data_IF_466432467597
#
_entry.id   IF_466432467597
#
_cell.length_a   1.000
_cell.length_b   1.000
_cell.length_c   1.000
_cell.angle_alpha   90.00
_cell.angle_beta   90.00
_cell.angle_gamma   90.00
#
_symmetry.space_group_name_H-M   'P 1'
#
loop_
_entity.id
_entity.type
_entity.pdbx_description
1 polymer ?
#
# COMPACT_ATOMS: atom_id res chain seq x y z
N UNK A 1 20.09 15.58 -24.64
CA UNK A 1 19.90 15.01 -23.47
C UNK A 1 20.35 13.62 -23.38
N UNK A 2 21.08 13.24 -22.19
CA UNK A 2 22.17 12.10 -22.47
C UNK A 2 20.88 10.95 -22.40
N UNK A 3 21.28 9.62 -23.36
CA UNK A 3 19.94 8.56 -23.44
C UNK A 3 20.12 7.90 -22.06
N UNK A 4 18.82 7.55 -21.61
CA UNK A 4 18.95 6.61 -20.31
C UNK A 4 19.37 5.31 -20.84
N UNK A 5 20.52 4.60 -19.65
CA UNK A 5 20.95 3.64 -19.80
C UNK A 5 19.28 2.64 -19.39
N UNK A 6 19.35 1.11 -20.18
CA UNK A 6 18.54 -0.06 -19.84
C UNK A 6 18.26 -0.06 -18.34
N UNK A 7 19.24 0.14 -17.25
CA UNK A 7 18.74 -0.16 -15.90
C UNK A 7 18.07 0.97 -15.17
N UNK A 8 18.38 2.49 -15.42
CA UNK A 8 18.34 3.56 -15.32
C UNK A 8 16.76 3.79 -15.65
N UNK A 9 16.22 3.14 -17.04
CA UNK A 9 15.07 2.78 -17.11
C UNK A 9 14.38 2.00 -16.40
N UNK A 10 14.83 0.83 -16.05
CA UNK A 10 13.98 -0.04 -15.37
C UNK A 10 13.95 0.40 -14.10
N UNK A 11 14.84 0.96 -13.35
CA UNK A 11 14.51 2.21 -11.78
C UNK A 11 13.44 2.91 -11.99
N UNK A 12 13.26 3.62 -13.17
CA UNK A 12 12.51 4.30 -13.33
C UNK A 12 10.86 4.05 -13.05
N UNK A 13 10.78 2.53 -14.15
CA UNK A 13 9.54 2.17 -13.80
C UNK A 13 9.32 1.15 -12.91
N UNK A 14 10.63 1.08 -12.20
CA UNK A 14 10.06 0.60 -10.46
C UNK A 14 9.77 1.81 -9.59
N UNK A 15 10.21 3.03 -9.67
CA UNK A 15 9.81 3.89 -8.97
C UNK A 15 8.29 4.33 -9.00
N UNK A 16 7.63 4.47 -10.13
CA UNK A 16 6.69 4.96 -11.36
C UNK A 16 5.23 3.52 -10.43
N UNK A 17 5.77 1.74 -10.17
CA UNK A 17 5.28 1.23 -10.02
C UNK A 17 5.01 1.23 -8.32
N UNK A 18 5.86 1.37 -7.70
CA UNK A 18 5.81 1.91 -6.11
C UNK A 18 4.73 2.83 -5.61
N UNK A 19 5.28 3.85 -6.44
CA UNK A 19 4.53 5.19 -5.93
C UNK A 19 2.93 4.98 -6.39
N UNK A 20 2.38 3.99 -7.37
CA UNK A 20 1.03 3.67 -7.54
C UNK A 20 0.84 3.05 -6.06
N UNK A 21 1.64 2.23 -5.52
CA UNK A 21 1.01 1.02 -4.82
C UNK A 21 1.07 2.29 -3.11
N UNK A 22 2.16 3.43 -2.80
CA UNK A 22 1.96 4.05 -1.91
C UNK A 22 1.21 5.12 -2.07
N UNK A 23 0.71 5.76 -3.23
CA UNK A 23 -0.39 6.16 -3.39
C UNK A 23 -1.83 5.47 -2.99
N UNK A 24 -1.89 3.78 -3.52
CA UNK A 24 -3.17 3.25 -2.75
C UNK A 24 -3.23 3.12 -1.24
N UNK A 25 -1.82 3.22 -0.80
CA UNK A 25 -1.85 3.09 0.54
C UNK A 25 -2.32 4.42 1.03
N UNK A 26 -1.92 5.61 0.71
CA UNK A 26 -2.19 6.53 1.34
C UNK A 26 -3.79 7.03 1.49
N UNK A 27 -4.75 6.51 0.25
CA UNK A 27 -6.23 6.06 0.17
C UNK A 27 -6.36 5.21 1.03
N UNK A 28 -5.99 4.18 1.41
CA UNK A 28 -6.62 2.96 2.59
C UNK A 28 -6.31 3.80 3.63
N UNK A 29 -5.14 4.45 4.09
CA UNK A 29 -5.28 4.80 5.54
C UNK A 29 -6.39 5.67 5.60
N UNK A 30 -6.31 6.76 4.89
CA UNK A 30 -7.64 7.94 4.66
C UNK A 30 -8.88 7.29 5.12
N UNK A 31 -9.30 5.78 4.55
CA UNK A 31 -10.86 5.24 4.40
C UNK A 31 -10.58 4.33 5.70
N UNK A 32 -9.67 3.83 6.28
CA UNK A 32 -9.22 3.02 7.60
C UNK A 32 -9.87 4.45 8.57
N UNK A 33 -9.21 5.20 8.69
CA UNK A 33 -9.17 6.66 9.82
C UNK A 33 -10.80 7.04 9.63
N UNK A 34 -11.93 6.83 8.70
CA UNK A 34 -13.20 7.36 8.06
C UNK A 34 -14.07 5.98 8.81
N UNK A 35 -13.46 4.47 8.35
CA UNK A 35 -14.18 4.01 9.03
C UNK A 35 -14.12 3.20 10.59
N UNK A 36 -13.05 3.63 11.24
CA UNK A 36 -12.91 3.82 12.69
C UNK A 36 -14.34 4.71 13.29
N UNK A 37 -14.44 6.47 12.83
CA UNK A 37 -15.22 7.21 13.06
C UNK A 37 -16.58 6.77 13.40
N UNK A 38 -16.85 5.63 11.65
CA UNK A 38 -18.28 5.49 11.55
C UNK A 38 -18.68 4.30 12.16
N UNK A 39 -17.94 3.48 12.56
CA UNK A 39 -17.82 2.10 13.54
C UNK A 39 -18.05 2.60 14.61
N UNK A 40 -17.15 3.97 15.51
CA UNK A 40 -17.14 4.63 16.61
C UNK A 40 -19.16 5.52 16.79
N UNK A 41 -19.14 6.09 16.14
CA UNK A 41 -20.79 6.44 15.64
C UNK A 41 -21.65 5.91 15.46
N UNK A 42 -21.68 4.60 14.85
CA UNK A 42 -22.62 3.17 14.81
C UNK A 42 -22.79 2.78 16.34
N UNK A 43 -21.81 1.83 16.66
CA UNK A 43 -22.10 1.63 18.35
C UNK A 43 -22.29 2.30 19.39
N UNK A 44 -21.96 4.06 19.19
CA UNK A 44 -23.03 5.07 19.86
C UNK A 44 -23.94 5.18 19.85
N UNK A 45 -24.76 4.70 18.63
CA UNK A 45 -26.26 5.27 17.98
C UNK A 45 -26.88 3.53 18.63
N UNK A 46 -26.21 2.53 18.96
CA UNK A 46 -26.68 1.27 18.99
C UNK A 46 -26.86 0.96 20.56
N UNK A 47 -25.55 1.66 21.33
CA UNK A 47 -25.76 1.90 22.35
C UNK A 47 -26.76 2.70 23.35
N UNK A 48 -27.16 4.38 22.96
CA UNK A 48 -28.26 5.02 23.03
C UNK A 48 -29.25 4.73 22.52
N UNK A 49 -29.92 3.71 21.68
CA UNK A 49 -31.24 3.12 21.32
C UNK A 49 -31.13 1.84 22.17
N UNK A 50 -30.91 1.78 23.13
CA UNK A 50 -31.20 0.27 23.84
C UNK A 50 -32.49 0.90 24.75
N UNK A 51 -33.25 -0.25 25.10
CA UNK A 51 -34.18 -0.45 26.37
C UNK A 51 -33.38 -0.30 27.06
N UNK A 52 -34.06 0.90 27.81
CA UNK A 52 -34.11 1.32 29.57
C UNK A 52 -34.66 0.29 30.38
N UNK A 53 -34.22 -0.48 31.44
CA UNK A 53 -35.19 -1.08 32.34
C UNK A 53 -36.04 -0.47 33.06
N UNK A 54 -37.32 -0.24 33.10
CA UNK A 54 -38.33 0.00 33.90
C UNK A 54 -38.92 1.46 33.16
N UNK A 55 -38.78 1.51 31.34
CA UNK A 55 -39.31 2.51 30.53
C UNK A 55 -40.68 2.03 29.86
N UNK A 56 -41.56 2.39 30.07
CA UNK A 56 -42.86 2.20 29.62
C UNK A 56 -42.80 2.36 28.07
N UNK A 57 -42.74 1.34 27.10
CA UNK A 57 -42.87 1.73 25.59
C UNK A 57 -44.57 1.37 24.94
N UNK A 58 -44.77 2.23 24.20
CA UNK A 58 -45.66 1.51 23.39
C UNK A 58 -45.49 0.19 22.25
N UNK A 59 -46.13 -0.06 22.02
CA UNK A 59 -45.84 -1.18 21.02
C UNK A 59 -45.39 -0.91 19.68
N UNK A 60 -45.60 0.41 19.38
CA UNK A 60 -44.99 0.92 18.23
C UNK A 60 -43.93 1.81 18.16
N UNK A 61 -43.62 2.27 19.41
CA UNK A 61 -42.13 2.53 19.32
C UNK A 61 -41.21 1.44 19.76
N UNK A 62 -41.54 0.06 20.31
CA UNK A 62 -41.28 -1.14 20.13
C UNK A 62 -40.46 -1.36 18.57
N UNK A 63 -41.26 -1.36 17.73
CA UNK A 63 -41.54 -1.78 16.43
C UNK A 63 -40.28 -0.98 16.05
N UNK A 64 -40.98 0.23 16.07
CA UNK A 64 -39.55 1.37 15.34
C UNK A 64 -38.30 1.35 15.97
N UNK A 65 -38.07 1.05 17.42
CA UNK A 65 -36.66 0.97 17.84
C UNK A 65 -35.95 -0.80 17.33
N UNK A 66 -36.85 -1.25 17.33
CA UNK A 66 -36.41 -2.84 16.97
C UNK A 66 -35.52 -2.99 15.18
N UNK A 67 -36.43 -2.39 14.40
CA UNK A 67 -36.22 -2.22 13.18
C UNK A 67 -35.15 -1.18 12.99
N UNK A 68 -35.08 -0.12 13.66
CA UNK A 68 -33.60 1.01 13.78
C UNK A 68 -32.44 0.06 14.10
N UNK A 69 -32.21 -0.62 15.20
CA UNK A 69 -31.18 -1.36 16.16
C UNK A 69 -30.82 -2.82 14.95
N UNK A 70 -31.86 -3.13 14.50
CA UNK A 70 -31.57 -3.70 12.91
C UNK A 70 -30.80 -3.65 11.87
N UNK A 71 -30.93 -2.19 11.63
CA UNK A 71 -30.32 -1.27 10.21
C UNK A 71 -29.14 -1.33 11.04
N UNK A 72 -29.04 -0.69 12.71
CA UNK A 72 -27.79 -0.34 12.68
C UNK A 72 -26.73 -1.47 12.69
N UNK A 73 -27.29 -2.35 13.30
CA UNK A 73 -26.32 -3.90 13.44
C UNK A 73 -25.78 -4.63 12.04
N UNK A 74 -26.89 -4.35 10.84
CA UNK A 74 -26.41 -4.56 9.46
C UNK A 74 -25.00 -3.70 8.90
N UNK A 75 -25.32 -2.47 9.04
CA UNK A 75 -24.09 -1.26 9.10
C UNK A 75 -22.76 -1.46 10.13
N UNK A 76 -22.76 -1.98 11.01
CA UNK A 76 -22.16 -2.56 11.80
C UNK A 76 -21.32 -3.55 11.67
N UNK A 77 -22.08 -4.58 10.90
CA UNK A 77 -21.45 -6.03 10.13
C UNK A 77 -20.90 -5.72 9.12
N UNK A 78 -21.36 -4.62 7.95
CA UNK A 78 -20.71 -4.18 6.89
C UNK A 78 -19.45 -3.26 7.27
N UNK A 79 -19.60 -2.65 7.71
CA UNK A 79 -18.18 -1.67 8.65
C UNK A 79 -16.99 -2.77 9.02
N UNK A 80 -17.22 -3.95 10.11
CA UNK A 80 -16.48 -5.19 10.45
C UNK A 80 -15.77 -5.49 8.99
N UNK A 81 -16.99 -5.96 8.05
CA UNK A 81 -16.14 -6.70 7.00
C UNK A 81 -15.20 -5.77 6.09
N UNK A 82 -15.43 -4.33 5.68
CA UNK A 82 -15.09 -3.42 5.57
C UNK A 82 -13.61 -3.52 5.69
N UNK A 83 -13.50 -3.31 7.12
CA UNK A 83 -12.12 -3.09 8.30
C UNK A 83 -11.10 -4.23 8.02
N UNK A 84 -11.92 -5.28 7.90
CA UNK A 84 -11.04 -6.29 7.69
C UNK A 84 -10.58 -6.46 5.81
N UNK A 85 -11.26 -6.03 5.27
CA UNK A 85 -10.83 -6.04 3.71
C UNK A 85 -9.76 -5.21 3.66
N UNK A 86 -9.95 -3.80 3.84
CA UNK A 86 -8.72 -2.86 4.29
C UNK A 86 -7.63 -3.50 4.67
N UNK A 87 -7.44 -3.92 5.81
CA UNK A 87 -6.31 -4.91 6.51
C UNK A 87 -5.82 -5.60 5.51
N UNK A 88 -6.14 -6.62 4.52
CA UNK A 88 -5.67 -7.18 3.42
C UNK A 88 -5.23 -6.33 2.12
N UNK A 89 -5.92 -5.28 2.08
CA UNK A 89 -5.35 -4.31 1.04
C UNK A 89 -4.16 -4.05 1.20
N UNK A 90 -4.08 -3.47 2.35
CA UNK A 90 -2.89 -2.61 2.86
C UNK A 90 -1.68 -3.52 2.87
N UNK A 91 -1.81 -5.18 3.49
CA UNK A 91 -0.68 -6.16 3.36
C UNK A 91 -0.31 -6.34 2.12
N UNK A 92 -1.26 -6.26 1.43
CA UNK A 92 -1.16 -6.44 -0.29
C UNK A 92 -0.05 -5.51 -0.74
N UNK A 93 -0.46 -4.24 -0.99
CA UNK A 93 0.19 -2.60 -1.45
C UNK A 93 1.65 -3.05 -0.84
N UNK A 94 1.99 -3.65 0.61
CA UNK A 94 3.05 -3.31 1.63
C UNK A 94 4.25 -4.41 0.76
N UNK A 95 3.20 -5.53 0.84
CA UNK A 95 4.01 -7.21 -0.01
C UNK A 95 4.85 -6.44 -1.00
N UNK A 96 3.89 -5.91 -2.29
CA UNK A 96 4.08 -5.01 -3.81
C UNK A 96 5.51 -4.67 -3.23
N UNK A 97 5.11 -3.32 -2.40
CA UNK A 97 6.48 -2.44 -2.18
C UNK A 97 7.55 -3.16 -2.13
N UNK A 98 7.56 -4.01 -0.75
CA UNK A 98 8.96 -4.68 -0.32
C UNK A 98 9.49 -5.65 -1.77
N UNK A 99 8.69 -6.39 -2.51
CA UNK A 99 8.98 -7.02 -3.86
C UNK A 99 9.83 -5.52 -4.74
N UNK A 100 9.13 -4.65 -4.95
CA UNK A 100 10.10 -3.47 -5.73
C UNK A 100 11.62 -3.25 -5.10
N UNK A 101 11.10 -3.16 -4.13
CA UNK A 101 12.47 -3.02 -2.98
C UNK A 101 13.70 -3.59 -3.45
N UNK A 102 13.47 -5.18 -3.40
CA UNK A 102 14.25 -6.23 -3.99
C UNK A 102 14.93 -6.59 -4.87
N UNK A 103 13.87 -5.69 -5.90
CA UNK A 103 14.14 -5.38 -7.58
C UNK A 103 15.01 -4.87 -7.57
N UNK A 104 14.85 -3.47 -7.06
CA UNK A 104 15.95 -2.15 -6.95
C UNK A 104 16.68 -2.37 -6.95
N UNK A 105 17.57 -3.23 -5.54
CA UNK A 105 18.68 -3.77 -5.01
C UNK A 105 19.44 -4.71 -6.26
N UNK A 106 18.75 -6.17 -6.76
CA UNK A 106 19.40 -6.51 -7.55
C UNK A 106 19.70 -5.83 -9.07
N UNK A 107 18.34 -4.64 -9.64
CA UNK A 107 19.22 -3.82 -10.54
C UNK A 107 20.13 -2.81 -10.43
N UNK A 108 20.31 -2.67 -8.77
CA UNK A 108 21.61 -1.62 -8.75
C UNK A 108 22.92 -2.86 -8.52
N UNK A 109 23.07 -4.00 -7.81
CA UNK A 109 24.19 -4.67 -8.06
C UNK A 109 24.51 -5.19 -9.71
N UNK A 110 23.72 -5.15 -10.28
CA UNK A 110 23.69 -5.85 -11.84
C UNK A 110 24.46 -4.37 -12.14
N UNK A 111 24.10 -3.35 -11.66
CA UNK A 111 24.95 -1.84 -12.43
C UNK A 111 26.13 -1.91 -11.93
N UNK A 112 26.41 -2.22 -11.06
CA UNK A 112 27.59 -1.72 -10.34
C UNK A 112 28.60 -2.82 -11.07
N UNK A 113 28.14 -4.18 -11.22
CA UNK A 113 29.07 -5.24 -11.88
C UNK A 113 29.54 -4.86 -13.26
N UNK A 114 28.15 -3.96 -14.32
CA UNK A 114 28.73 -3.64 -15.56
C UNK A 114 29.82 -2.54 -15.58
N UNK A 115 29.45 -1.52 -14.44
CA UNK A 115 30.46 -0.75 -14.59
C UNK A 115 31.86 -1.16 -14.33
N UNK A 116 31.88 -2.14 -13.27
CA UNK A 116 33.36 -2.82 -13.35
C UNK A 116 33.99 -3.27 -14.30
N UNK A 117 33.26 -4.29 -15.09
CA UNK A 117 33.50 -5.12 -16.18
C UNK A 117 34.39 -3.78 -17.27
N UNK A 118 33.60 -3.14 -17.25
CA UNK A 118 33.74 -1.33 -18.49
C UNK A 118 34.84 -0.80 -18.06
N UNK A 119 35.16 -0.69 -16.75
CA UNK A 119 36.75 0.18 -16.31
C UNK A 119 37.67 -0.95 -16.36
N UNK A 120 37.26 -2.32 -16.13
CA UNK A 120 38.82 -3.05 -16.48
C UNK A 120 38.78 -3.28 -18.10
N UNK A 121 38.21 -3.15 -19.14
CA UNK A 121 38.25 -3.44 -20.54
C UNK A 121 38.77 -1.76 -21.03
N UNK A 122 38.55 -0.78 -20.12
CA UNK A 122 38.99 0.40 -20.67
C UNK A 122 40.40 0.19 -20.14
N UNK A 123 40.67 -0.49 -19.00
CA UNK A 123 42.14 -0.02 -18.44
C UNK A 123 42.99 -1.32 -19.38
N UNK A 124 42.13 -2.49 -19.79
CA UNK A 124 42.93 -3.44 -20.09
C UNK A 124 43.83 -2.93 -21.88
N UNK A 125 42.62 -2.05 -22.45
CA UNK A 125 42.53 -1.19 -23.97
C UNK A 125 44.03 -0.32 -23.57
N UNK A 126 44.16 0.51 -22.27
CA UNK A 126 45.16 1.26 -22.56
C UNK A 126 46.18 0.83 -22.25
N UNK A 127 46.05 -0.52 -21.67
CA UNK A 127 47.65 -0.94 -21.09
C UNK A 127 48.03 -1.82 -22.84
N UNK A 128 47.37 -1.50 -23.47
CA UNK A 128 47.70 -2.82 -24.73
C UNK A 128 48.33 -1.65 -25.83
N UNK A 129 47.65 -0.55 -25.98
CA UNK A 129 47.89 0.71 -26.81
C UNK A 129 49.38 1.35 -26.23
N UNK A 130 49.64 1.00 -24.88
CA UNK A 130 50.96 1.31 -24.80
C UNK A 130 51.99 0.55 -24.51
N UNK A 131 51.48 -0.53 -24.80
CA UNK A 131 52.89 -1.66 -25.42
C UNK A 131 52.98 -2.01 -26.47
N UNK A 132 52.37 -1.56 -27.14
CA UNK A 132 52.18 -1.56 -28.83
C UNK A 132 52.55 -0.36 -29.21
N UNK A 133 52.82 0.91 -28.51
CA UNK A 133 53.71 1.96 -29.15
C UNK A 133 55.40 2.06 -28.89
N UNK A 134 55.38 0.43 -27.98
CA UNK A 134 56.90 0.91 -27.70
C UNK A 134 57.61 -0.24 -28.57
N UNK A 135 56.98 -0.85 -29.49
CA UNK A 135 57.40 -1.85 -30.45
C UNK A 135 57.69 -0.88 -31.77
#
# INVERSE_FOLDING_TARGET
MKKKNKYELLILLKDLKKNKFSNNLSTLHSEKNKLDRINTELNDMMNSSSFKEGETFSGASMQLTSKFRKNLHDKIIVSKNRKHHLKKEIKTNLIEIGKINKQKEKIAEKNKEIAAIKENLEELRSENYFKSKNL
#
